data_IF_999318141442
#
_entry.id   IF_999318141442
#
_cell.length_a   1.000
_cell.length_b   1.000
_cell.length_c   1.000
_cell.angle_alpha   90.00
_cell.angle_beta   90.00
_cell.angle_gamma   90.00
#
_symmetry.space_group_name_H-M   'P 1'
#
loop_
_entity.id
_entity.type
_entity.pdbx_description
1 polymer ?
#
# COMPACT_ATOMS: atom_id res chain seq x y z
N UNK A 1 1.50 27.25 28.82
CA UNK A 1 0.88 27.10 27.53
C UNK A 1 -0.62 27.30 27.10
N UNK A 2 -0.98 28.94 27.00
CA UNK A 2 -2.02 29.27 26.68
C UNK A 2 -2.92 28.62 26.03
N UNK A 3 -4.57 28.15 26.94
CA UNK A 3 -5.94 27.49 26.57
C UNK A 3 -6.24 28.09 25.19
N UNK A 4 -5.71 29.41 24.48
CA UNK A 4 -5.94 29.36 23.58
C UNK A 4 -5.66 29.18 22.07
N UNK A 5 -4.18 28.19 22.38
CA UNK A 5 -3.44 27.72 20.92
C UNK A 5 -4.14 26.28 21.02
N UNK A 6 -4.72 25.75 21.63
CA UNK A 6 -5.20 24.20 21.48
C UNK A 6 -6.93 24.41 20.76
N UNK A 7 -7.50 25.52 20.78
CA UNK A 7 -8.39 25.78 19.66
C UNK A 7 -8.17 26.42 18.43
N UNK A 8 -7.06 26.64 18.07
CA UNK A 8 -6.55 27.25 16.65
C UNK A 8 -6.60 25.47 16.33
N UNK A 9 -6.70 25.23 14.95
CA UNK A 9 -6.21 24.03 14.28
C UNK A 9 -4.76 24.64 14.60
N UNK A 10 -3.95 22.98 14.56
CA UNK A 10 -2.22 23.18 14.79
C UNK A 10 -2.12 23.27 13.49
N UNK A 11 -1.43 24.32 13.26
CA UNK A 11 -0.65 24.79 11.76
C UNK A 11 0.54 23.96 11.77
N UNK A 12 0.46 23.21 11.22
CA UNK A 12 1.98 22.19 11.36
C UNK A 12 3.16 23.40 10.82
N UNK A 13 4.19 23.67 11.85
CA UNK A 13 5.35 24.77 10.85
C UNK A 13 6.28 23.82 10.77
N UNK A 14 7.21 23.89 9.48
CA UNK A 14 8.56 23.09 9.25
C UNK A 14 9.54 23.12 10.95
N UNK A 15 9.64 22.18 10.90
CA UNK A 15 10.57 21.79 12.27
C UNK A 15 12.22 22.38 11.84
N UNK A 16 12.78 23.62 12.28
CA UNK A 16 13.80 23.68 11.97
C UNK A 16 15.08 22.97 12.18
N UNK A 17 16.25 23.00 11.00
CA UNK A 17 17.41 22.40 11.80
C UNK A 17 18.12 22.40 12.75
N UNK A 18 17.74 23.53 13.13
CA UNK A 18 18.90 23.84 14.55
C UNK A 18 17.61 23.43 15.33
N UNK A 19 16.44 23.21 15.54
CA UNK A 19 15.68 22.66 16.74
C UNK A 19 15.98 21.01 16.82
N UNK A 20 15.77 20.16 15.57
CA UNK A 20 16.75 19.09 15.12
C UNK A 20 18.12 18.77 15.79
N UNK A 21 18.91 19.25 15.22
CA UNK A 21 20.23 19.84 16.24
C UNK A 21 20.33 19.67 17.60
N UNK A 22 19.62 20.64 18.27
CA UNK A 22 19.82 20.55 19.38
C UNK A 22 18.68 18.89 20.24
N UNK A 23 17.98 18.61 19.86
CA UNK A 23 17.08 17.35 19.85
C UNK A 23 18.23 16.38 19.91
N UNK A 24 18.48 16.02 19.12
CA UNK A 24 19.78 15.23 18.66
C UNK A 24 20.81 15.19 19.71
N UNK A 25 21.16 16.50 20.01
CA UNK A 25 22.52 16.20 20.94
C UNK A 25 21.85 16.05 22.35
N UNK A 26 20.72 16.29 22.49
CA UNK A 26 20.04 15.51 23.94
C UNK A 26 19.68 14.28 23.95
N UNK A 27 19.47 13.32 22.67
CA UNK A 27 18.87 12.20 22.62
C UNK A 27 20.32 11.37 22.77
N UNK A 28 21.09 11.95 21.99
CA UNK A 28 23.23 11.65 22.24
C UNK A 28 23.31 11.30 23.51
N UNK A 29 22.96 12.64 24.34
CA UNK A 29 23.34 12.34 25.37
C UNK A 29 22.76 11.33 26.63
N UNK A 30 21.44 11.14 26.17
CA UNK A 30 20.99 10.36 26.95
C UNK A 30 21.24 8.81 26.59
N UNK A 31 21.53 8.69 25.70
CA UNK A 31 22.17 7.39 24.87
C UNK A 31 23.91 6.86 26.05
N UNK A 32 24.51 8.29 25.57
CA UNK A 32 25.47 7.39 26.24
C UNK A 32 25.91 8.04 27.81
N UNK A 33 25.29 8.42 28.49
CA UNK A 33 24.54 8.23 29.57
C UNK A 33 23.85 7.20 30.08
N UNK A 34 23.52 6.27 29.50
CA UNK A 34 22.43 5.05 29.43
C UNK A 34 21.23 5.13 30.38
N UNK A 35 20.64 5.82 30.26
CA UNK A 35 19.28 6.78 30.69
C UNK A 35 18.80 6.09 29.33
N UNK A 36 18.73 5.93 28.00
CA UNK A 36 17.92 5.95 26.32
C UNK A 36 18.13 4.99 25.64
N UNK A 37 18.29 4.08 24.96
CA UNK A 37 18.72 2.95 24.33
C UNK A 37 17.75 3.22 22.58
N UNK A 38 18.32 3.87 21.42
CA UNK A 38 18.45 3.69 20.09
C UNK A 38 17.58 3.10 19.74
N UNK A 39 16.30 2.70 18.97
CA UNK A 39 15.58 1.71 18.80
C UNK A 39 15.36 2.15 17.29
N UNK A 40 16.23 1.84 16.60
CA UNK A 40 15.90 1.93 15.22
C UNK A 40 14.51 1.67 14.32
N UNK A 41 13.55 1.83 13.38
CA UNK A 41 12.21 1.74 13.29
C UNK A 41 12.58 0.67 11.64
N UNK A 42 11.40 0.49 11.27
CA UNK A 42 11.08 0.95 9.62
C UNK A 42 10.09 1.80 8.99
N UNK A 43 10.67 2.21 7.98
CA UNK A 43 10.40 3.08 7.13
C UNK A 43 9.56 2.37 6.10
N UNK A 44 8.30 2.00 5.98
CA UNK A 44 7.95 1.57 4.48
C UNK A 44 7.04 2.92 3.74
N UNK A 45 7.83 3.32 2.49
CA UNK A 45 7.46 3.80 1.30
C UNK A 45 6.78 3.21 -0.40
N UNK A 46 5.48 2.59 -0.03
CA UNK A 46 4.69 2.37 -1.10
C UNK A 46 4.73 2.88 -2.40
N UNK A 47 4.78 2.51 -3.98
CA UNK A 47 4.76 3.20 -4.73
C UNK A 47 5.84 4.42 -5.12
N UNK A 48 7.04 3.89 -4.56
CA UNK A 48 8.19 4.31 -4.30
C UNK A 48 8.30 5.24 -6.03
N UNK A 49 8.23 4.88 -7.85
CA UNK A 49 8.05 5.33 -8.35
C UNK A 49 6.96 6.93 -8.56
N UNK A 50 6.07 6.96 -7.61
CA UNK A 50 5.71 8.59 -7.49
C UNK A 50 6.53 9.68 -6.75
N UNK A 51 7.60 9.54 -6.40
CA UNK A 51 8.77 10.23 -5.61
C UNK A 51 9.52 10.94 -6.49
N UNK A 52 9.83 12.36 -6.90
CA UNK A 52 10.91 13.18 -7.55
C UNK A 52 12.13 12.74 -6.88
N UNK A 53 12.86 13.42 -7.99
CA UNK A 53 14.47 13.92 -8.22
C UNK A 53 14.41 14.40 -6.94
N UNK A 54 14.15 15.45 -6.04
CA UNK A 54 14.19 15.62 -5.04
C UNK A 54 14.19 15.55 -3.61
N UNK A 55 12.69 14.75 -3.54
CA UNK A 55 12.48 13.45 -2.60
C UNK A 55 13.62 12.73 -2.58
N UNK A 56 14.16 11.68 -3.93
CA UNK A 56 15.61 11.11 -3.98
C UNK A 56 16.42 11.49 -3.39
N UNK A 57 16.53 12.91 -3.23
CA UNK A 57 18.22 13.40 -2.81
C UNK A 57 18.00 13.65 -1.26
N UNK A 58 16.88 13.72 -1.09
CA UNK A 58 16.53 13.73 0.49
C UNK A 58 16.72 12.47 1.29
N UNK A 59 16.21 11.88 0.76
CA UNK A 59 15.76 10.22 1.27
C UNK A 59 17.73 9.70 1.40
N UNK A 60 18.41 9.98 0.05
CA UNK A 60 19.85 9.66 -0.03
C UNK A 60 20.92 10.17 1.24
N UNK A 61 20.49 11.71 1.49
CA UNK A 61 20.80 12.32 2.55
C UNK A 61 20.68 11.82 3.89
N UNK A 62 19.42 11.43 3.78
CA UNK A 62 18.71 10.79 5.18
C UNK A 62 19.33 9.32 5.59
N UNK A 63 19.28 8.70 4.59
CA UNK A 63 20.25 7.46 4.94
C UNK A 63 21.66 7.23 5.07
N UNK A 64 22.32 8.38 4.82
CA UNK A 64 23.80 8.29 5.14
C UNK A 64 23.87 8.73 6.78
N UNK A 65 22.58 9.18 7.57
CA UNK A 65 22.68 9.55 8.99
C UNK A 65 23.00 7.99 9.48
N UNK A 66 23.60 7.92 10.56
CA UNK A 66 23.65 6.92 11.74
C UNK A 66 22.65 6.38 12.53
N UNK A 67 21.76 7.35 12.15
CA UNK A 67 20.02 6.92 13.39
C UNK A 67 19.12 6.43 12.32
N UNK A 68 19.53 6.15 11.01
CA UNK A 68 18.33 6.23 10.52
C UNK A 68 17.58 4.56 10.75
N UNK A 69 16.41 4.66 10.17
CA UNK A 69 15.57 3.48 10.30
C UNK A 69 15.92 2.72 9.08
N UNK A 70 15.55 1.08 9.16
CA UNK A 70 15.61 0.53 8.02
C UNK A 70 14.36 1.44 6.76
N UNK A 71 14.59 1.09 5.93
CA UNK A 71 13.68 2.07 4.42
C UNK A 71 13.61 1.06 3.73
N UNK A 72 11.91 0.57 3.46
CA UNK A 72 11.66 -0.30 2.95
C UNK A 72 10.65 0.19 1.74
N UNK A 73 11.11 -0.04 0.30
CA UNK A 73 10.57 0.46 -0.75
C UNK A 73 9.82 -0.63 -1.76
N UNK A 74 8.28 -0.39 -1.77
CA UNK A 74 8.05 -1.39 -2.78
C UNK A 74 7.35 0.01 -4.40
N UNK A 75 7.51 -0.83 -4.96
CA UNK A 75 6.95 -1.20 -6.55
C UNK A 75 6.49 -2.10 -7.34
N UNK A 76 5.41 -1.49 -7.88
CA UNK A 76 4.33 -2.01 -9.01
C UNK A 76 4.90 -1.90 -10.39
N UNK A 77 6.10 -1.43 -10.88
CA UNK A 77 6.64 -0.47 -11.99
C UNK A 77 7.96 -1.19 -12.17
N UNK A 78 7.75 -1.76 -13.08
CA UNK A 78 9.29 -2.28 -13.87
C UNK A 78 10.38 -1.39 -14.58
N UNK A 79 10.09 -0.57 -15.11
CA UNK A 79 10.38 0.56 -15.84
C UNK A 79 9.42 1.91 -16.23
N UNK A 80 10.32 3.26 -15.41
CA UNK A 80 9.48 4.36 -16.00
C UNK A 80 10.17 5.86 -15.48
N UNK A 81 9.52 6.77 -16.13
CA UNK A 81 10.42 7.96 -16.15
C UNK A 81 10.57 8.14 -14.29
N UNK A 82 11.57 8.99 -13.83
CA UNK A 82 12.26 9.49 -12.84
C UNK A 82 11.37 10.97 -12.82
N UNK A 83 10.41 11.00 -11.54
CA UNK A 83 9.73 12.07 -11.98
C UNK A 83 10.10 13.76 -11.78
N UNK A 84 9.93 14.66 -12.07
CA UNK A 84 11.07 15.88 -12.20
C UNK A 84 12.05 15.87 -12.67
N UNK A 85 12.15 14.43 -13.81
CA UNK A 85 13.40 14.62 -14.88
C UNK A 85 12.42 14.69 -16.52
N UNK A 86 13.30 15.55 -17.27
CA UNK A 86 12.33 15.62 -18.31
C UNK A 86 12.20 14.07 -19.48
N UNK A 87 12.91 13.40 -18.90
CA UNK A 87 13.04 11.84 -19.96
C UNK A 87 13.75 10.72 -19.62
N UNK A 88 14.38 10.83 -18.28
CA UNK A 88 15.39 10.07 -17.78
C UNK A 88 14.40 8.61 -17.10
N UNK A 89 14.36 7.70 -18.17
CA UNK A 89 13.61 6.08 -17.78
C UNK A 89 14.39 5.53 -17.03
N UNK A 90 14.22 4.91 -15.69
CA UNK A 90 15.31 4.15 -14.90
C UNK A 90 14.45 2.98 -14.63
N UNK A 91 14.91 1.68 -13.99
CA UNK A 91 14.37 0.57 -13.23
C UNK A 91 13.47 1.07 -11.99
N UNK A 92 12.34 0.88 -11.90
CA UNK A 92 11.58 0.86 -11.09
C UNK A 92 11.43 2.27 -10.53
N UNK A 93 11.42 3.68 -11.35
CA UNK A 93 11.41 4.78 -11.07
C UNK A 93 12.49 5.06 -10.11
N UNK A 94 13.49 4.56 -9.65
CA UNK A 94 14.85 5.12 -8.93
C UNK A 94 15.99 5.74 -9.57
N UNK A 95 16.59 6.91 -9.13
CA UNK A 95 18.01 6.88 -9.41
C UNK A 95 19.02 6.10 -9.32
N UNK A 96 19.92 5.55 -10.27
CA UNK A 96 20.47 4.09 -10.21
C UNK A 96 21.51 4.50 -9.12
N UNK A 97 22.06 5.20 -8.66
CA UNK A 97 22.49 5.91 -7.46
C UNK A 97 22.32 5.30 -6.10
N UNK A 98 20.50 5.57 -5.84
CA UNK A 98 20.30 5.28 -4.73
C UNK A 98 19.99 3.73 -4.90
N UNK A 99 19.33 3.07 -5.90
CA UNK A 99 18.97 1.37 -6.47
C UNK A 99 20.37 0.49 -6.23
N UNK A 100 21.21 1.08 -6.77
CA UNK A 100 22.99 0.29 -6.70
C UNK A 100 23.21 0.15 -5.01
N UNK A 101 22.54 1.14 -3.99
CA UNK A 101 22.67 1.00 -3.02
C UNK A 101 21.24 0.09 -2.24
N UNK A 102 20.63 -0.36 -2.62
CA UNK A 102 19.42 -1.27 -2.40
C UNK A 102 19.52 -2.61 -2.60
N UNK A 103 19.11 -3.48 -1.47
CA UNK A 103 18.61 -4.87 -1.69
C UNK A 103 17.56 -5.03 -2.58
N UNK A 104 17.12 -5.34 -3.83
CA UNK A 104 16.14 -6.30 -4.02
C UNK A 104 15.56 -7.05 -4.26
N UNK A 105 14.21 -7.68 -3.69
CA UNK A 105 13.87 -8.54 -2.85
C UNK A 105 12.56 -8.58 -4.37
N UNK A 106 12.47 -9.53 -5.00
CA UNK A 106 11.68 -10.06 -5.73
C UNK A 106 10.18 -10.68 -5.39
N UNK A 107 9.26 -10.07 -5.60
CA UNK A 107 7.69 -11.10 -4.98
C UNK A 107 7.06 -11.62 -6.28
N UNK A 108 7.06 -13.03 -6.21
CA UNK A 108 6.15 -13.72 -7.41
C UNK A 108 4.66 -13.36 -6.77
N UNK A 109 3.92 -14.01 -8.05
CA UNK A 109 2.64 -13.66 -8.33
C UNK A 109 1.91 -15.29 -7.47
N UNK A 110 0.60 -14.96 -6.47
CA UNK A 110 0.80 -16.37 -5.94
C UNK A 110 0.08 -17.17 -7.12
N UNK A 111 -0.01 -18.59 -6.44
CA UNK A 111 -0.84 -19.68 -7.29
C UNK A 111 -2.37 -19.48 -7.25
N UNK A 112 -3.26 -20.64 -7.49
CA UNK A 112 -4.56 -20.49 -7.22
C UNK A 112 -4.75 -20.87 -6.01
N UNK A 113 -4.09 -22.14 -5.15
CA UNK A 113 -4.25 -22.58 -3.88
C UNK A 113 -3.51 -21.90 -3.19
N UNK A 114 -2.43 -20.91 -3.22
CA UNK A 114 -2.06 -19.87 -1.93
C UNK A 114 -3.52 -18.88 -2.26
N UNK A 115 -3.69 -18.30 -3.34
CA UNK A 115 -5.09 -17.50 -3.36
C UNK A 115 -6.16 -17.91 -2.21
N UNK A 116 -6.57 -19.25 -2.71
CA UNK A 116 -7.61 -20.02 -1.30
C UNK A 116 -7.19 -19.45 -0.09
N UNK A 117 -5.80 -20.08 0.07
CA UNK A 117 -5.83 -19.91 1.48
C UNK A 117 -5.52 -19.16 2.28
N UNK A 118 -5.14 -18.04 1.08
CA UNK A 118 -4.65 -16.57 1.98
C UNK A 118 -6.63 -16.11 2.24
N UNK A 119 -7.07 -15.88 1.16
CA UNK A 119 -9.17 -15.77 1.32
C UNK A 119 -9.57 -16.45 2.68
N UNK A 120 -9.28 -17.72 2.43
CA UNK A 120 -9.33 -18.54 3.60
C UNK A 120 -8.82 -17.84 5.00
N UNK A 121 -8.11 -17.28 5.15
CA UNK A 121 -7.28 -16.64 6.45
C UNK A 121 -7.87 -15.70 6.80
N UNK A 122 -8.44 -14.36 6.19
CA UNK A 122 -9.16 -13.63 5.83
C UNK A 122 -10.77 -13.92 6.21
N UNK A 123 -10.95 -14.68 5.67
CA UNK A 123 -12.32 -15.08 6.10
C UNK A 123 -12.69 -15.21 7.50
N UNK A 124 -11.56 -16.31 8.10
CA UNK A 124 -11.85 -16.55 9.30
C UNK A 124 -11.64 -15.66 10.32
N UNK A 125 -10.48 -14.51 10.12
CA UNK A 125 -10.19 -12.89 10.70
C UNK A 125 -11.44 -11.61 10.83
N UNK A 126 -12.44 -11.81 9.56
CA UNK A 126 -13.40 -11.06 9.24
C UNK A 126 -14.75 -11.89 10.16
N UNK A 127 -14.32 -13.41 10.72
CA UNK A 127 -15.43 -14.16 11.19
C UNK A 127 -16.79 -14.16 10.46
N UNK A 128 -16.00 -14.39 9.35
CA UNK A 128 -17.22 -15.28 7.64
C UNK A 128 -17.12 -16.81 7.44
N UNK A 129 -18.13 -16.98 7.70
CA UNK A 129 -18.32 -18.61 7.05
C UNK A 129 -18.13 -19.18 5.34
N UNK A 130 -17.17 -19.39 5.06
CA UNK A 130 -17.35 -19.75 3.58
C UNK A 130 -16.66 -21.24 3.60
N UNK A 131 -17.72 -21.82 2.61
CA UNK A 131 -17.45 -23.19 2.25
C UNK A 131 -16.29 -23.19 0.89
N UNK A 132 -15.90 -24.44 0.59
CA UNK A 132 -14.71 -24.49 0.09
C UNK A 132 -14.94 -24.16 -1.30
N UNK A 133 -15.92 -24.54 -1.85
CA UNK A 133 -16.53 -24.29 -3.26
C UNK A 133 -16.30 -22.88 -3.58
N UNK A 134 -17.01 -21.84 -2.57
CA UNK A 134 -16.67 -20.57 -1.93
C UNK A 134 -15.66 -19.90 -2.28
N UNK A 135 -14.50 -20.72 -1.98
CA UNK A 135 -13.55 -20.50 -1.65
C UNK A 135 -12.70 -21.14 -2.87
N UNK A 136 -12.91 -22.19 -3.45
CA UNK A 136 -12.33 -22.19 -5.25
C UNK A 136 -12.47 -20.95 -5.83
N UNK A 137 -13.90 -20.43 -5.82
CA UNK A 137 -14.53 -19.12 -6.66
C UNK A 137 -14.09 -18.38 -6.36
N UNK A 138 -13.81 -17.53 -5.14
CA UNK A 138 -13.03 -16.74 -4.76
C UNK A 138 -11.22 -16.39 -5.57
N UNK A 139 -10.63 -17.46 -5.41
CA UNK A 139 -9.60 -17.97 -6.13
C UNK A 139 -9.49 -17.89 -7.33
N UNK A 140 -10.25 -18.52 -7.82
CA UNK A 140 -10.81 -17.97 -9.60
C UNK A 140 -11.09 -16.64 -10.17
N UNK A 141 -11.84 -16.73 -9.37
CA UNK A 141 -11.70 -14.87 -9.31
C UNK A 141 -10.47 -13.44 -9.26
N UNK A 142 -9.59 -13.89 -8.21
CA UNK A 142 -8.40 -13.76 -7.81
C UNK A 142 -7.38 -13.54 -8.71
N UNK A 143 -7.11 -14.57 -9.75
CA UNK A 143 -6.82 -15.52 -10.65
C UNK A 143 -6.76 -15.04 -11.37
N UNK A 144 -7.81 -14.31 -12.35
CA UNK A 144 -8.16 -13.60 -13.09
C UNK A 144 -8.53 -11.92 -12.90
N UNK A 145 -8.02 -11.39 -12.25
CA UNK A 145 -8.41 -10.25 -11.42
C UNK A 145 -6.97 -9.68 -10.21
N UNK A 146 -7.31 -9.74 -9.17
CA UNK A 146 -6.31 -9.42 -8.24
C UNK A 146 -6.64 -9.96 -6.85
N UNK A 147 -6.18 -10.62 -6.10
CA UNK A 147 -6.17 -11.24 -4.74
C UNK A 147 -6.54 -10.24 -3.67
N UNK A 148 -6.45 -8.75 -3.84
CA UNK A 148 -7.37 -7.31 -3.24
C UNK A 148 -8.48 -7.84 -3.55
N UNK A 149 -9.02 -7.67 -5.23
CA UNK A 149 -10.59 -7.70 -5.22
C UNK A 149 -10.74 -8.79 -4.60
N UNK A 150 -10.63 -9.67 -4.29
CA UNK A 150 -11.13 -11.04 -4.40
C UNK A 150 -11.48 -11.33 -2.86
N UNK A 151 -10.58 -10.18 -1.99
CA UNK A 151 -10.75 -10.35 -0.41
C UNK A 151 -11.78 -9.30 -0.26
N UNK A 152 -11.73 -8.01 -1.31
CA UNK A 152 -12.97 -7.13 -0.97
C UNK A 152 -14.12 -7.83 -1.24
N UNK A 153 -14.78 -8.98 -1.96
CA UNK A 153 -15.99 -9.10 -2.39
C UNK A 153 -16.07 -10.18 -0.93
N UNK A 154 -15.15 -10.64 -0.26
CA UNK A 154 -16.13 -11.78 1.21
C UNK A 154 -17.25 -10.62 1.91
N UNK A 155 -17.14 -9.09 2.47
CA UNK A 155 -18.12 -8.36 2.82
C UNK A 155 -19.06 -8.37 2.03
N UNK A 156 -19.13 -7.77 1.10
CA UNK A 156 -20.72 -7.66 0.29
C UNK A 156 -21.21 -8.74 0.47
N UNK A 157 -20.48 -9.97 -0.49
CA UNK A 157 -20.96 -11.75 -0.51
C UNK A 157 -21.53 -11.77 0.89
N UNK A 158 -20.63 -11.91 1.87
CA UNK A 158 -21.72 -11.90 3.82
C UNK A 158 -22.78 -11.24 3.63
N UNK A 159 -22.74 -9.81 3.11
CA UNK A 159 -24.06 -8.90 3.60
C UNK A 159 -25.22 -9.43 2.61
N UNK A 160 -24.90 -10.31 1.51
CA UNK A 160 -26.14 -10.32 0.71
C UNK A 160 -26.62 -11.91 1.12
N UNK A 161 -25.60 -12.45 1.35
CA UNK A 161 -26.00 -13.61 1.92
C UNK A 161 -27.01 -13.49 3.22
N UNK A 162 -26.50 -12.83 4.32
CA UNK A 162 -27.73 -12.24 4.97
C UNK A 162 -29.03 -11.68 4.93
N UNK A 163 -28.62 -10.88 3.69
CA UNK A 163 -30.03 -10.32 3.21
C UNK A 163 -31.05 -11.29 2.83
N UNK A 164 -30.15 -12.21 1.87
CA UNK A 164 -31.07 -13.60 1.21
C UNK A 164 -31.57 -14.57 2.78
N UNK A 165 -31.33 -14.20 3.78
CA UNK A 165 -31.50 -15.47 4.92
C UNK A 165 -31.07 -16.79 4.93
N UNK A 166 -29.75 -16.49 4.24
CA UNK A 166 -28.51 -17.55 4.53
C UNK A 166 -27.64 -17.24 5.11
N UNK A 167 -27.50 -18.79 6.02
CA UNK A 167 -26.41 -18.23 6.77
C UNK A 167 -24.68 -18.30 6.04
N UNK A 168 -24.50 -19.15 5.37
CA UNK A 168 -23.36 -19.60 4.59
C UNK A 168 -23.29 -18.73 2.96
N UNK A 169 -22.76 -18.05 2.76
CA UNK A 169 -22.18 -17.99 1.33
C UNK A 169 -22.18 -18.86 0.18
N UNK A 170 -22.96 -18.84 -0.67
CA UNK A 170 -22.81 -19.70 -1.88
C UNK A 170 -22.07 -18.85 -2.89
N UNK A 171 -21.64 -20.46 -4.33
CA UNK A 171 -21.25 -19.63 -5.35
C UNK A 171 -21.88 -18.56 -6.31
N UNK A 172 -23.71 -18.29 -6.24
CA UNK A 172 -24.23 -17.77 -6.73
C UNK A 172 -23.92 -16.38 -5.99
N UNK A 173 -24.27 -16.40 -4.73
CA UNK A 173 -23.92 -14.63 -4.40
C UNK A 173 -22.42 -13.84 -5.00
N UNK A 174 -21.60 -14.94 -4.70
CA UNK A 174 -20.53 -14.35 -5.35
C UNK A 174 -20.26 -13.91 -6.63
N UNK A 175 -21.09 -14.60 -7.35
CA UNK A 175 -21.55 -14.61 -9.21
C UNK A 175 -22.45 -13.06 -9.19
N UNK A 176 -22.88 -12.66 -8.08
CA UNK A 176 -24.20 -11.92 -8.40
C UNK A 176 -23.01 -10.81 -7.95
N UNK A 177 -22.33 -10.74 -6.33
CA UNK A 177 -21.80 -9.45 -5.77
C UNK A 177 -21.06 -8.75 -7.33
N UNK A 178 -19.92 -10.30 -8.01
CA UNK A 178 -19.40 -9.79 -8.58
C UNK A 178 -19.67 -9.00 -10.06
N UNK A 179 -20.81 -9.24 -10.92
CA UNK A 179 -21.55 -8.55 -11.24
C UNK A 179 -21.77 -7.03 -11.06
N UNK A 180 -21.95 -6.95 -9.81
CA UNK A 180 -22.36 -5.30 -9.28
C UNK A 180 -21.16 -4.72 -9.03
N UNK A 181 -19.93 -5.29 -8.12
CA UNK A 181 -18.77 -4.56 -7.66
C UNK A 181 -18.02 -4.90 -8.92
N UNK A 182 -17.70 -4.00 -10.38
CA UNK A 182 -16.33 -4.15 -10.97
C UNK A 182 -15.26 -4.14 -10.31
N UNK A 183 -14.19 -5.08 -11.04
CA UNK A 183 -12.54 -4.61 -11.02
C UNK A 183 -12.03 -3.60 -11.68
N UNK A 184 -10.94 -3.30 -11.79
CA UNK A 184 -10.82 -1.93 -12.49
C UNK A 184 -10.41 -2.40 -13.95
N UNK A 185 -10.39 -3.28 -14.06
CA UNK A 185 -9.68 -4.08 -15.60
C UNK A 185 -11.07 -3.93 -16.09
N UNK A 186 -12.21 -5.31 -15.81
CA UNK A 186 -13.41 -4.40 -16.16
C UNK A 186 -14.37 -3.44 -16.29
N UNK A 187 -14.34 -1.91 -15.17
CA UNK A 187 -14.51 -1.23 -14.92
C UNK A 187 -13.70 -0.24 -16.47
N UNK A 188 -12.52 -0.38 -16.32
CA UNK A 188 -11.82 0.26 -17.60
C UNK A 188 -12.42 -0.38 -19.27
N UNK A 189 -12.75 -1.41 -18.89
CA UNK A 189 -13.07 -1.83 -20.31
C UNK A 189 -14.30 -0.97 -20.99
N UNK A 190 -15.33 -1.18 -19.92
CA UNK A 190 -17.02 -0.95 -20.12
C UNK A 190 -16.98 0.85 -20.24
N UNK A 191 -15.83 1.59 -19.58
CA UNK A 191 -15.73 2.84 -20.13
C UNK A 191 -15.03 2.85 -21.25
N UNK A 192 -14.05 2.67 -21.89
CA UNK A 192 -13.54 1.86 -23.27
C UNK A 192 -14.62 1.76 -24.16
N UNK A 193 -15.69 1.03 -24.44
CA UNK A 193 -16.24 1.05 -24.96
C UNK A 193 -18.03 1.82 -25.25
N UNK A 194 -18.12 2.49 -23.94
CA UNK A 194 -18.73 3.34 -24.15
C UNK A 194 -18.37 4.96 -24.26
N UNK A 195 -16.82 4.97 -24.49
CA UNK A 195 -16.18 6.35 -24.81
C UNK A 195 -16.82 7.58 -25.40
N UNK A 196 -17.79 7.01 -26.10
CA UNK A 196 -18.43 8.36 -26.88
C UNK A 196 -19.53 9.20 -25.58
N UNK A 197 -20.20 8.65 -24.81
CA UNK A 197 -20.93 9.08 -24.22
C UNK A 197 -20.77 9.93 -22.83
N UNK A 198 -19.44 9.89 -22.67
CA UNK A 198 -18.14 10.19 -21.35
C UNK A 198 -17.57 11.31 -21.59
N UNK A 199 -17.50 12.84 -20.81
CA UNK A 199 -16.43 13.34 -21.31
C UNK A 199 -15.07 13.00 -21.15
N UNK A 200 -14.71 13.44 -22.75
CA UNK A 200 -13.55 13.33 -22.94
C UNK A 200 -12.59 14.32 -22.61
N UNK A 201 -11.58 14.14 -21.48
CA UNK A 201 -10.49 14.95 -21.11
C UNK A 201 -9.55 15.47 -22.07
#
# INVERSE_FOLDING_TARGET
>A
MSMMGQLMKPKKTEITDKLRKEINKVVNRYIDQGIAELVPGVLFIDEIHMLDLECFTYLHKALESTIAPIVIFATNRGRCTIRGTEDVVAPHGIPLDLLDRTLIIRTLPYNRDEMAAIVRIRAVTEGISVSDACLSRLADIGNRTTLRYAVQLLTPCAIMARTNGVEQMTADEIDEVAELFFDAKTSAKVLAEHSEKFMQN
#
